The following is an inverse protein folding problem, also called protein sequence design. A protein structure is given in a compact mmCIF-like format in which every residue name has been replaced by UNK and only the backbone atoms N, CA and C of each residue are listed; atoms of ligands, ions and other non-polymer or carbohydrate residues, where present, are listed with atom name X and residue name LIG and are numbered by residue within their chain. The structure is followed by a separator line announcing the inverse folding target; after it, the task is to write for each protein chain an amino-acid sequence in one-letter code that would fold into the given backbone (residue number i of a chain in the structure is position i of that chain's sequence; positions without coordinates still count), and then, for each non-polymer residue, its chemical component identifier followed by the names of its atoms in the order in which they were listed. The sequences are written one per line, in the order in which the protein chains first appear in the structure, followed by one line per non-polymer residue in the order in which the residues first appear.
data_IF_876579869477
#
_entry.id   IF_876579869477
#
_cell.length_a   1.000
_cell.length_b   1.000
_cell.length_c   1.000
_cell.angle_alpha   90.00
_cell.angle_beta   90.00
_cell.angle_gamma   90.00
#
_symmetry.space_group_name_H-M   'P 1'
#
loop_
_entity.id
_entity.type
_entity.pdbx_description
1 polymer ?
#
# COMPACT_ATOMS: atom_id res chain seq x y z
N UNK A 1 19.66 -50.84 -3.84
CA UNK A 1 18.86 -49.93 -3.49
C UNK A 1 17.13 -49.68 -3.83
N UNK A 2 16.37 -50.26 -2.58
CA UNK A 2 15.00 -50.53 -2.77
C UNK A 2 14.50 -49.31 -3.20
N UNK A 3 13.22 -49.64 -4.46
CA UNK A 3 12.10 -48.21 -5.23
C UNK A 3 11.86 -47.51 -4.32
N UNK A 4 11.02 -48.33 -3.28
CA UNK A 4 10.56 -47.24 -1.89
C UNK A 4 11.68 -46.28 -1.75
N UNK A 5 12.61 -46.87 -0.99
CA UNK A 5 13.97 -46.12 -0.38
C UNK A 5 14.03 -44.87 -1.08
N UNK A 6 14.52 -45.02 -2.40
CA UNK A 6 14.68 -44.43 -3.22
C UNK A 6 13.70 -42.82 -3.86
N UNK A 7 11.93 -43.58 -3.67
CA UNK A 7 11.20 -42.83 -3.81
C UNK A 7 11.16 -42.14 -2.38
N UNK A 8 11.32 -42.44 -1.17
CA UNK A 8 11.19 -41.50 -0.17
C UNK A 8 12.12 -40.13 -0.05
N UNK A 9 13.59 -40.82 -0.57
CA UNK A 9 14.77 -39.73 -0.22
C UNK A 9 14.35 -38.72 -1.76
N UNK A 10 13.47 -39.15 -2.66
CA UNK A 10 13.90 -38.14 -3.84
C UNK A 10 12.16 -37.17 -3.36
N UNK A 11 11.56 -37.85 -2.32
CA UNK A 11 10.73 -36.48 -1.50
C UNK A 11 11.12 -36.16 -0.34
N UNK A 12 11.82 -36.47 0.39
CA UNK A 12 12.77 -35.71 1.28
C UNK A 12 13.51 -34.73 0.69
N UNK A 13 14.15 -34.51 -0.42
CA UNK A 13 15.03 -33.71 -0.97
C UNK A 13 14.00 -32.59 -1.56
N UNK A 14 12.68 -32.23 -1.51
CA UNK A 14 11.78 -31.50 -1.95
C UNK A 14 10.92 -30.65 -0.74
N UNK A 15 11.64 -31.34 0.30
CA UNK A 15 10.97 -30.83 1.68
C UNK A 15 11.67 -29.91 2.48
N UNK A 16 11.14 -29.31 3.42
CA UNK A 16 12.03 -28.30 4.37
C UNK A 16 12.60 -29.19 5.29
N UNK A 17 14.36 -29.17 6.39
CA UNK A 17 14.92 -29.98 6.36
C UNK A 17 14.22 -30.44 7.73
N UNK A 18 13.94 -29.77 8.58
CA UNK A 18 12.78 -29.31 9.59
C UNK A 18 12.08 -30.55 9.81
N UNK A 19 11.11 -31.06 8.84
CA UNK A 19 9.83 -32.21 8.60
C UNK A 19 10.35 -33.21 7.54
N UNK A 20 11.71 -33.48 7.15
CA UNK A 20 12.15 -34.61 6.09
C UNK A 20 12.51 -36.02 6.95
N UNK A 21 12.54 -35.94 7.82
CA UNK A 21 12.29 -37.69 9.37
C UNK A 21 11.53 -37.78 9.07
N UNK A 22 10.27 -37.08 9.73
CA UNK A 22 9.06 -37.46 10.12
C UNK A 22 8.62 -37.56 9.25
N UNK A 23 8.13 -36.78 8.19
CA UNK A 23 7.24 -37.58 6.73
C UNK A 23 7.78 -38.36 6.17
N UNK A 24 9.37 -38.72 6.33
CA UNK A 24 9.81 -40.21 5.62
C UNK A 24 9.48 -40.77 6.20
N UNK A 25 9.74 -40.86 7.68
CA UNK A 25 8.75 -42.22 8.33
C UNK A 25 7.55 -42.39 8.14
N UNK A 26 6.49 -41.20 7.85
CA UNK A 26 5.20 -41.47 7.65
C UNK A 26 4.67 -42.34 6.35
N UNK A 27 5.97 -41.57 5.50
CA UNK A 27 5.06 -42.22 3.92
C UNK A 27 5.83 -43.37 4.12
N UNK A 28 7.14 -43.51 4.93
CA UNK A 28 7.30 -45.24 4.61
C UNK A 28 6.41 -46.10 5.34
N UNK A 29 6.10 -45.79 6.86
CA UNK A 29 4.35 -46.83 7.12
C UNK A 29 3.55 -46.29 5.95
N UNK A 30 3.32 -45.58 5.08
CA UNK A 30 1.78 -45.48 4.98
C UNK A 30 2.44 -46.29 3.26
N UNK A 31 3.26 -46.54 2.78
CA UNK A 31 4.09 -47.04 1.35
C UNK A 31 3.87 -48.53 2.05
N UNK A 32 3.99 -48.99 3.19
CA UNK A 32 4.09 -50.53 3.70
C UNK A 32 2.83 -50.90 3.84
N UNK A 33 1.61 -49.62 4.57
CA UNK A 33 0.33 -50.23 4.69
C UNK A 33 -0.90 -50.66 3.70
N UNK A 34 -0.21 -50.11 2.46
CA UNK A 34 -1.13 -49.68 1.01
C UNK A 34 -0.32 -51.47 0.49
N UNK A 35 0.98 -51.92 1.17
CA UNK A 35 1.07 -53.34 0.22
C UNK A 35 0.97 -54.41 0.86
N UNK A 36 0.27 -55.75 0.14
CA UNK A 36 0.43 -56.55 1.42
C UNK A 36 1.44 -57.09 1.55
N UNK A 37 0.90 -58.59 2.33
CA UNK A 37 2.29 -58.88 3.51
C UNK A 37 3.55 -59.50 2.70
N UNK A 38 3.32 -60.04 1.60
CA UNK A 38 3.77 -61.04 0.82
C UNK A 38 4.14 -60.07 -0.67
N UNK A 39 4.20 -58.81 -0.56
CA UNK A 39 4.16 -58.00 -1.89
C UNK A 39 5.40 -58.22 -3.03
N UNK A 40 4.96 -58.10 -4.21
CA UNK A 40 6.24 -58.03 -5.24
C UNK A 40 6.87 -56.71 -5.62
N UNK A 41 7.30 -56.72 -7.20
CA UNK A 41 8.33 -55.23 -7.19
C UNK A 41 6.88 -55.36 -7.70
N UNK A 42 6.06 -55.44 -8.89
CA UNK A 42 4.84 -55.09 -9.63
C UNK A 42 3.94 -53.91 -8.45
N UNK A 43 3.62 -54.84 -7.32
CA UNK A 43 3.09 -54.25 -6.46
C UNK A 43 3.51 -52.90 -6.11
N UNK A 44 5.01 -52.66 -5.60
CA UNK A 44 5.67 -51.56 -5.02
C UNK A 44 5.52 -50.44 -6.27
N UNK A 45 5.60 -51.19 -7.80
CA UNK A 45 5.80 -50.06 -8.49
C UNK A 45 4.29 -49.21 -9.24
N UNK A 46 2.69 -50.33 -8.83
CA UNK A 46 1.58 -49.79 -8.86
C UNK A 46 1.28 -48.55 -7.48
N UNK A 47 1.54 -49.20 -5.95
CA UNK A 47 1.33 -47.90 -4.72
C UNK A 47 2.31 -46.86 -5.40
N UNK A 48 3.35 -47.04 -5.87
CA UNK A 48 4.57 -45.76 -6.23
C UNK A 48 3.77 -44.88 -7.48
N UNK A 49 3.28 -45.67 -8.18
CA UNK A 49 1.92 -45.00 -9.40
C UNK A 49 0.88 -43.52 -8.99
N UNK A 50 0.43 -44.66 -7.89
CA UNK A 50 -0.83 -44.22 -7.57
C UNK A 50 -0.77 -43.41 -6.15
N UNK A 51 0.71 -43.15 -5.53
CA UNK A 51 1.07 -42.01 -5.02
C UNK A 51 1.36 -40.72 -5.77
N UNK A 52 1.77 -41.26 -7.24
CA UNK A 52 2.39 -40.00 -7.99
C UNK A 52 4.15 -39.47 -7.99
N UNK A 53 3.80 -38.47 -8.88
CA UNK A 53 5.48 -38.02 -8.89
C UNK A 53 5.92 -37.69 -6.77
N UNK A 54 7.27 -37.58 -6.55
CA UNK A 54 8.02 -37.39 -5.75
C UNK A 54 7.41 -35.55 -5.15
N UNK A 55 7.73 -34.93 -6.25
CA UNK A 55 7.75 -33.56 -6.16
C UNK A 55 5.92 -33.15 -5.80
N UNK A 56 4.94 -33.32 -6.41
CA UNK A 56 3.83 -33.39 -6.22
C UNK A 56 3.22 -33.12 -4.96
N UNK A 57 3.81 -34.70 -4.43
CA UNK A 57 3.62 -35.71 -3.04
C UNK A 57 4.48 -34.58 -1.55
N UNK A 58 5.45 -34.30 -2.28
CA UNK A 58 6.26 -33.39 -1.06
C UNK A 58 5.42 -31.99 -1.19
N UNK A 59 4.71 -31.54 -2.18
CA UNK A 59 4.42 -30.28 -1.71
C UNK A 59 2.87 -30.16 -1.06
N UNK A 60 2.13 -31.34 -1.30
CA UNK A 60 1.02 -31.89 -0.10
C UNK A 60 1.77 -31.55 1.12
N UNK A 61 3.00 -32.20 1.33
CA UNK A 61 3.46 -32.52 2.93
C UNK A 61 3.73 -31.09 3.69
N UNK A 62 4.02 -29.88 2.32
CA UNK A 62 4.70 -28.63 2.50
C UNK A 62 3.98 -27.80 3.23
N UNK A 63 3.31 -27.65 4.69
CA UNK A 63 2.73 -26.67 5.42
C UNK A 63 2.82 -25.03 4.48
N UNK A 64 4.23 -24.66 4.29
CA UNK A 64 4.47 -23.56 3.67
C UNK A 64 4.37 -23.29 1.98
N UNK A 65 2.96 -23.18 2.12
CA UNK A 65 2.59 -23.36 0.48
C UNK A 65 3.70 -21.87 -0.22
N UNK A 66 4.55 -22.11 -1.05
CA UNK A 66 5.62 -20.79 -2.02
C UNK A 66 4.79 -19.98 -2.48
N UNK A 67 3.78 -19.43 -2.14
CA UNK A 67 3.01 -18.37 -3.14
C UNK A 67 3.63 -17.34 -2.60
N UNK A 68 3.63 -15.93 -4.15
CA UNK A 68 4.28 -14.45 -3.19
C UNK A 68 2.76 -14.07 -2.71
N UNK A 69 1.38 -14.10 -3.34
CA UNK A 69 0.35 -14.00 -2.74
C UNK A 69 -0.13 -14.65 -2.77
N UNK A 70 -0.89 -15.56 -1.86
CA UNK A 70 -1.56 -16.92 -1.80
C UNK A 70 -2.92 -16.51 -2.19
N UNK A 71 -3.66 -17.88 -2.43
CA UNK A 71 -4.77 -17.83 -3.19
C UNK A 71 -6.36 -17.00 -2.19
N UNK A 72 -6.41 -16.95 -0.96
CA UNK A 72 -6.98 -16.09 0.08
C UNK A 72 -6.73 -14.81 -0.65
N UNK A 73 -5.49 -13.88 -1.10
CA UNK A 73 -5.48 -12.59 -1.06
C UNK A 73 -5.59 -12.37 -2.42
N UNK A 74 -5.27 -13.37 -3.40
CA UNK A 74 -5.41 -13.23 -5.19
C UNK A 74 -6.73 -12.11 -5.98
N UNK A 75 -7.47 -12.54 -5.44
CA UNK A 75 -9.08 -11.82 -6.16
C UNK A 75 -8.96 -10.10 -5.61
N UNK A 76 -8.78 -10.24 -4.27
CA UNK A 76 -8.14 -8.16 -3.53
C UNK A 76 -7.45 -8.01 -4.17
N UNK A 77 -5.90 -8.44 -4.32
CA UNK A 77 -4.76 -8.20 -5.13
C UNK A 77 -4.88 -8.02 -6.60
N UNK A 78 -5.71 -8.51 -7.22
CA UNK A 78 -5.71 -7.77 -8.78
C UNK A 78 -6.90 -6.60 -8.60
N UNK A 79 -8.01 -6.94 -8.34
CA UNK A 79 -9.16 -5.54 -7.74
C UNK A 79 -8.29 -4.46 -7.50
N UNK A 80 -7.49 -4.50 -6.65
CA UNK A 80 -6.64 -3.27 -5.79
C UNK A 80 -6.13 -2.71 -6.87
N UNK A 81 -4.97 -3.56 -7.69
CA UNK A 81 -3.90 -3.39 -8.99
C UNK A 81 -4.21 -3.06 -9.77
N UNK A 82 -5.02 -3.02 -10.79
CA UNK A 82 -6.10 -2.48 -11.63
C UNK A 82 -6.26 -1.24 -11.66
N UNK A 83 -7.54 -1.13 -10.23
CA UNK A 83 -7.99 0.44 -9.73
C UNK A 83 -6.57 1.19 -9.28
N UNK A 84 -5.39 0.80 -8.73
CA UNK A 84 -3.93 1.65 -8.69
C UNK A 84 -4.01 2.15 -9.95
N UNK A 85 -3.43 1.08 -10.79
CA UNK A 85 -2.32 1.30 -12.10
C UNK A 85 -3.07 2.45 -12.94
N UNK A 86 -4.46 2.37 -12.91
CA UNK A 86 -5.30 3.04 -13.53
C UNK A 86 -5.44 4.79 -13.43
N UNK A 87 -5.23 4.67 -12.17
CA UNK A 87 -5.26 6.05 -11.43
C UNK A 87 -3.67 6.92 -11.52
N UNK A 88 -3.09 5.72 -11.39
CA UNK A 88 -1.62 6.36 -11.19
C UNK A 88 -0.87 6.56 -12.63
N UNK A 89 -1.40 5.98 -13.38
CA UNK A 89 -1.08 6.53 -14.71
C UNK A 89 -1.81 7.56 -15.35
N UNK A 90 -2.95 7.84 -15.04
CA UNK A 90 -4.04 8.80 -14.67
C UNK A 90 -3.63 9.86 -14.44
N UNK A 91 -2.82 10.05 -13.53
CA UNK A 91 -2.37 11.33 -12.50
C UNK A 91 -0.54 11.64 -13.31
N UNK A 92 -0.10 10.33 -13.43
CA UNK A 92 1.37 10.79 -14.11
C UNK A 92 1.08 11.60 -15.53
N UNK A 93 0.11 11.24 -16.39
CA UNK A 93 -0.73 11.76 -17.36
C UNK A 93 -0.55 12.98 -17.93
N UNK A 94 -1.60 13.63 -16.51
CA UNK A 94 -2.42 14.97 -16.20
C UNK A 94 -0.64 16.02 -15.71
N UNK A 95 -0.23 15.08 -14.90
CA UNK A 95 1.43 15.78 -14.89
C UNK A 95 2.27 16.24 -15.99
N UNK A 96 2.09 15.47 -16.46
CA UNK A 96 3.20 15.60 -17.86
C UNK A 96 2.69 16.43 -19.12
N UNK A 97 1.56 16.22 -19.02
CA UNK A 97 0.54 16.95 -19.87
C UNK A 97 0.50 18.82 -19.37
N UNK A 98 0.33 19.05 -17.56
CA UNK A 98 0.32 20.11 -17.49
C UNK A 98 1.51 20.89 -17.55
N UNK A 99 2.57 20.22 -17.21
CA UNK A 99 4.48 20.40 -17.56
C UNK A 99 4.56 20.67 -19.20
N UNK A 100 3.72 20.47 -19.68
CA UNK A 100 4.08 20.29 -20.98
C UNK A 100 3.43 21.85 -22.02
N UNK A 101 2.24 21.48 -21.04
CA UNK A 101 1.61 22.73 -21.70
C UNK A 101 2.18 24.35 -21.06
N UNK A 102 2.46 24.25 -19.78
CA UNK A 102 3.55 25.24 -19.22
C UNK A 102 4.38 25.11 -19.56
N UNK A 103 5.63 24.44 -20.35
CA UNK A 103 6.74 24.51 -20.75
C UNK A 103 6.63 24.21 -22.33
N UNK A 104 5.86 24.96 -23.21
CA UNK A 104 5.74 24.66 -24.67
C UNK A 104 6.47 25.40 -25.09
N UNK A 105 7.38 24.79 -26.10
CA UNK A 105 8.11 25.10 -27.15
C UNK A 105 7.53 26.18 -28.01
N UNK A 106 7.77 27.04 -28.60
CA UNK A 106 7.40 28.19 -29.86
C UNK A 106 7.48 27.28 -31.32
N UNK A 107 8.23 26.13 -31.01
CA UNK A 107 8.06 25.28 -32.65
C UNK A 107 7.59 24.29 -32.36
N UNK A 108 6.31 24.54 -31.04
CA UNK A 108 5.66 22.85 -30.35
C UNK A 108 4.76 22.32 -31.95
N UNK A 109 4.67 22.55 -32.80
CA UNK A 109 4.32 22.04 -34.01
C UNK A 109 5.52 21.26 -35.14
N UNK A 110 6.64 21.31 -34.73
CA UNK A 110 7.80 20.40 -35.51
C UNK A 110 7.50 19.26 -34.53
N UNK A 111 7.52 18.16 -35.42
CA UNK A 111 7.38 16.50 -35.42
C UNK A 111 8.17 16.43 -34.41
N UNK A 112 9.61 16.34 -34.65
CA UNK A 112 10.13 15.55 -33.23
C UNK A 112 9.85 16.44 -31.59
N UNK A 113 9.18 17.77 -31.88
CA UNK A 113 8.65 18.23 -30.48
C UNK A 113 7.51 17.34 -29.87
N UNK A 114 6.85 16.92 -31.00
CA UNK A 114 5.53 15.81 -31.00
C UNK A 114 5.76 14.45 -30.62
N UNK A 115 6.74 14.34 -31.39
CA UNK A 115 7.08 13.17 -30.41
C UNK A 115 8.21 12.68 -29.53
N UNK A 116 8.34 13.46 -29.13
CA UNK A 116 9.18 13.71 -27.49
C UNK A 116 7.76 13.80 -27.03
N UNK A 117 7.09 14.80 -26.99
CA UNK A 117 5.30 14.85 -26.15
C UNK A 117 5.03 13.32 -25.86
N UNK A 118 4.83 12.62 -26.97
CA UNK A 118 4.19 11.25 -26.75
C UNK A 118 4.96 10.45 -26.37
N UNK A 119 6.12 10.60 -26.39
CA UNK A 119 7.29 9.67 -25.64
C UNK A 119 6.92 9.72 -24.31
N UNK A 120 7.67 11.06 -23.95
CA UNK A 120 7.18 11.55 -22.45
C UNK A 120 5.75 11.31 -21.87
N UNK A 121 4.88 11.15 -22.23
CA UNK A 121 3.90 10.54 -22.02
C UNK A 121 3.12 9.24 -21.82
N UNK A 122 3.67 8.73 -22.59
CA UNK A 122 3.85 7.12 -22.49
C UNK A 122 4.96 6.36 -21.54
N UNK A 123 5.77 7.26 -21.22
CA UNK A 123 6.67 7.18 -20.47
C UNK A 123 6.24 7.28 -19.06
N UNK A 124 5.69 8.38 -18.85
CA UNK A 124 5.51 8.92 -17.27
C UNK A 124 3.93 7.97 -17.04
N UNK A 125 3.59 7.78 -17.81
CA UNK A 125 1.85 6.47 -17.56
C UNK A 125 2.88 5.37 -17.11
N UNK A 126 3.59 5.21 -18.03
CA UNK A 126 4.08 3.59 -17.91
C UNK A 126 4.68 3.65 -15.97
N UNK A 127 5.71 4.66 -16.30
CA UNK A 127 6.16 5.04 -14.64
C UNK A 127 5.29 4.78 -13.57
N UNK A 128 4.17 5.96 -13.74
CA UNK A 128 2.84 5.97 -12.75
C UNK A 128 2.50 4.59 -12.62
N UNK A 129 2.14 3.78 -13.56
CA UNK A 129 1.45 2.33 -13.43
C UNK A 129 2.59 1.64 -12.91
N UNK A 130 4.05 1.37 -13.30
CA UNK A 130 4.71 0.78 -12.49
C UNK A 130 4.73 1.01 -10.96
N UNK A 131 4.70 2.12 -10.66
CA UNK A 131 5.05 2.36 -9.13
C UNK A 131 3.67 2.26 -8.78
N UNK A 132 2.60 2.61 -9.04
CA UNK A 132 1.52 1.83 -8.68
C UNK A 132 1.69 0.16 -8.15
N UNK A 133 1.82 -0.73 -8.89
CA UNK A 133 1.98 -1.58 -9.21
C UNK A 133 2.68 -2.20 -8.04
N UNK A 134 3.83 -1.68 -8.35
CA UNK A 134 5.06 -1.88 -7.45
C UNK A 134 4.94 -1.89 -5.79
N UNK A 135 3.97 -0.70 -5.38
CA UNK A 135 3.55 -0.94 -4.02
C UNK A 135 2.36 -1.25 -3.57
N UNK A 136 1.60 -2.09 -4.09
CA UNK A 136 0.31 -2.66 -4.06
C UNK A 136 0.90 -4.04 -4.25
N UNK A 137 1.92 -4.42 -4.61
CA UNK A 137 2.17 -5.73 -4.53
C UNK A 137 3.31 -6.00 -3.49
N UNK A 138 3.87 -5.26 -3.03
CA UNK A 138 4.61 -4.93 -1.41
C UNK A 138 4.00 -5.01 -0.47
N UNK A 139 2.77 -4.64 0.05
CA UNK A 139 1.79 -4.53 0.59
C UNK A 139 1.04 -6.03 0.76
N UNK A 140 0.93 -6.50 -0.54
CA UNK A 140 0.14 -7.78 -0.49
C UNK A 140 1.46 -8.80 0.11
N UNK A 141 2.79 -8.49 -0.19
CA UNK A 141 3.79 -9.31 0.19
C UNK A 141 4.26 -9.41 1.29
N UNK A 142 3.99 -8.33 2.20
CA UNK A 142 3.85 -8.38 3.67
C UNK A 142 2.74 -8.62 4.95
N UNK A 143 1.32 -8.68 3.67
CA UNK A 143 0.47 -8.82 4.90
C UNK A 143 0.40 -10.78 4.21
N UNK A 144 0.68 -11.82 3.37
CA UNK A 144 0.81 -12.66 3.37
C UNK A 144 2.29 -13.26 4.20
N UNK A 145 2.85 -12.26 4.50
CA UNK A 145 4.31 -12.68 5.42
C UNK A 145 3.92 -12.60 6.98
N UNK A 146 2.86 -11.99 7.05
CA UNK A 146 2.12 -11.58 8.48
C UNK A 146 1.24 -12.35 9.38
N UNK A 147 1.27 -12.87 8.10
CA UNK A 147 -0.19 -13.90 8.87
C UNK A 147 -1.36 -13.77 8.71
N UNK A 148 -1.69 -12.40 9.05
CA UNK A 148 -2.76 -11.83 9.47
C UNK A 148 -3.86 -12.78 8.05
N UNK A 149 -5.41 -13.09 9.08
CA UNK A 149 -5.90 -14.10 8.30
C UNK A 149 -7.12 -13.08 7.84
N UNK A 150 -7.70 -13.17 6.56
CA UNK A 150 -8.90 -12.56 6.16
C UNK A 150 -9.86 -13.14 7.17
N UNK A 151 -10.52 -11.82 8.10
CA UNK A 151 -11.66 -12.12 8.64
C UNK A 151 -11.22 -12.56 10.56
N UNK A 152 -10.25 -12.82 10.45
CA UNK A 152 -9.51 -12.91 12.00
C UNK A 152 -8.29 -11.77 12.54
N UNK A 153 -9.32 -11.51 13.55
CA UNK A 153 -7.78 -10.52 14.43
C UNK A 153 -6.48 -11.08 15.20
N UNK A 154 -5.65 -11.07 14.40
CA UNK A 154 -4.38 -11.25 14.81
C UNK A 154 -3.68 -11.68 16.25
N UNK A 155 -4.63 -11.36 17.09
CA UNK A 155 -4.67 -11.27 18.50
C UNK A 155 -5.07 -12.26 19.44
N UNK A 156 -5.92 -13.15 18.84
CA UNK A 156 -5.93 -14.58 19.75
C UNK A 156 -5.41 -15.61 19.21
N UNK A 157 -4.56 -16.28 20.03
CA UNK A 157 -4.37 -17.83 19.56
C UNK A 157 -5.77 -18.35 20.15
N UNK A 158 -7.20 -17.71 19.58
CA UNK A 158 -8.24 -18.96 20.18
C UNK A 158 -8.40 -19.63 18.81
N UNK A 159 -8.92 -20.89 19.60
CA UNK A 159 -9.21 -21.98 18.79
C UNK A 159 -10.71 -21.46 18.36
N UNK A 160 -10.91 -21.90 16.75
CA UNK A 160 -12.64 -21.54 15.88
C UNK A 160 -13.45 -22.03 16.83
N UNK A 161 -14.29 -21.36 17.38
CA UNK A 161 -15.56 -21.71 18.03
C UNK A 161 -16.63 -21.20 16.69
N UNK A 162 -18.14 -21.83 16.54
CA UNK A 162 -19.22 -21.43 16.28
C UNK A 162 -19.56 -20.13 17.00
N UNK A 163 -19.19 -20.22 18.10
CA UNK A 163 -20.02 -18.48 18.56
C UNK A 163 -18.69 -17.52 18.06
N UNK A 164 -17.54 -17.58 17.36
CA UNK A 164 -16.96 -16.54 16.07
C UNK A 164 -18.10 -16.32 15.25
N UNK A 165 -18.51 -16.84 14.69
CA UNK A 165 -19.72 -16.22 13.59
C UNK A 165 -20.19 -15.20 13.71
N UNK A 166 -19.49 -14.40 12.66
CA UNK A 166 -20.49 -12.76 12.78
C UNK A 166 -21.86 -12.67 13.25
N UNK A 167 -22.00 -12.05 13.40
CA UNK A 167 -23.27 -12.10 13.81
C UNK A 167 -24.30 -11.03 12.30
N UNK A 168 -25.36 -11.60 12.47
CA UNK A 168 -25.95 -11.15 11.09
C UNK A 168 -25.59 -9.43 11.01
N UNK A 169 -24.79 -8.83 9.99
CA UNK A 169 -24.47 -7.48 9.82
C UNK A 169 -25.41 -6.62 9.47
N UNK A 170 -25.76 -5.74 10.57
CA UNK A 170 -26.31 -3.99 9.95
C UNK A 170 -24.90 -3.75 9.35
N UNK A 171 -25.37 -3.76 7.94
CA UNK A 171 -24.15 -3.13 7.02
C UNK A 171 -24.03 -1.40 7.04
N UNK A 172 -24.34 -0.67 8.36
CA UNK A 172 -23.58 0.38 8.76
C UNK A 172 -22.47 0.54 9.15
N UNK A 173 -22.08 -0.51 9.59
CA UNK A 173 -20.96 -0.61 10.71
C UNK A 173 -19.65 -1.18 9.41
N UNK A 174 -20.00 -1.32 8.28
CA UNK A 174 -18.56 -1.87 7.73
C UNK A 174 -17.63 -0.55 7.15
N UNK A 175 -16.92 -1.21 7.23
CA UNK A 175 -15.41 -0.17 6.83
C UNK A 175 -15.69 -0.17 5.22
N UNK A 176 -15.69 0.93 4.32
CA UNK A 176 -15.53 1.30 3.20
C UNK A 176 -14.02 0.32 2.77
N UNK A 177 -14.39 -0.08 1.57
CA UNK A 177 -12.70 -0.81 1.83
C UNK A 177 -12.00 -0.89 0.54
N UNK A 178 -13.32 -0.07 -0.71
CA UNK A 178 -12.83 0.96 -1.30
C UNK A 178 -12.08 2.43 -0.97
N UNK A 179 -12.69 2.99 -0.06
CA UNK A 179 -12.21 4.63 0.91
C UNK A 179 -10.89 4.05 1.13
N UNK A 180 -10.34 3.20 2.06
CA UNK A 180 -9.71 2.58 2.79
C UNK A 180 -8.40 2.59 1.72
N UNK A 181 -8.70 1.79 0.71
CA UNK A 181 -7.58 1.16 -0.37
C UNK A 181 -7.52 2.44 -1.13
N UNK A 182 -8.07 3.89 -1.57
CA UNK A 182 -8.23 5.27 -1.76
C UNK A 182 -6.87 5.85 -1.28
N UNK A 183 -7.07 6.01 0.24
CA UNK A 183 -7.07 6.75 1.19
C UNK A 183 -5.13 6.15 1.20
N UNK A 184 -4.97 4.79 1.12
CA UNK A 184 -4.14 4.15 1.08
C UNK A 184 -2.80 4.20 -0.06
N UNK A 185 -3.67 3.98 -1.24
CA UNK A 185 -2.90 5.01 -2.68
C UNK A 185 -2.34 6.45 -2.71
N UNK A 186 -3.72 7.24 -2.08
CA UNK A 186 -3.00 8.94 -1.79
C UNK A 186 -2.14 8.85 -1.00
N UNK A 187 -2.06 8.43 -0.12
CA UNK A 187 -1.00 8.63 1.29
C UNK A 187 0.66 8.40 0.75
N UNK A 188 0.54 7.03 -0.35
CA UNK A 188 1.69 6.55 -1.14
C UNK A 188 2.13 7.51 -2.13
N UNK A 189 1.23 8.22 -3.28
CA UNK A 189 1.27 8.53 -4.06
C UNK A 189 2.01 10.16 -3.75
N UNK A 190 1.19 10.76 -2.54
CA UNK A 190 1.48 12.04 -2.36
C UNK A 190 2.64 12.08 -1.37
N UNK A 191 3.22 11.07 -1.02
CA UNK A 191 4.52 11.09 -0.26
C UNK A 191 5.63 10.61 -1.35
N UNK A 192 5.52 9.65 -2.18
CA UNK A 192 6.40 9.96 -3.20
C UNK A 192 6.49 11.05 -4.50
N UNK A 193 5.45 11.61 -4.20
CA UNK A 193 5.49 13.16 -5.09
C UNK A 193 6.29 13.38 -4.40
N UNK A 194 6.20 13.77 -2.81
CA UNK A 194 6.91 14.50 -2.16
C UNK A 194 8.81 14.45 -1.80
N UNK A 195 8.40 13.47 -2.14
CA UNK A 195 10.07 12.89 -1.44
C UNK A 195 11.06 12.93 -2.97
N UNK A 196 10.27 12.89 -4.40
CA UNK A 196 11.01 12.16 -5.70
C UNK A 196 10.99 13.54 -6.34
N UNK A 197 10.18 14.13 -6.14
CA UNK A 197 9.59 15.33 -7.26
C UNK A 197 8.52 16.37 -6.69
N UNK A 198 9.69 16.83 -5.29
CA UNK A 198 8.68 18.16 -5.00
C UNK A 198 8.83 19.30 -5.54
N UNK A 199 9.77 19.40 -6.95
CA UNK A 199 9.82 20.48 -8.00
C UNK A 199 8.50 20.70 -8.48
N UNK A 200 7.49 19.75 -8.71
CA UNK A 200 6.54 19.89 -9.31
C UNK A 200 5.54 20.91 -8.58
N UNK A 201 5.36 20.79 -7.62
CA UNK A 201 4.89 21.79 -6.76
C UNK A 201 5.73 23.34 -7.00
N UNK A 202 5.19 23.15 -7.90
CA UNK A 202 6.00 25.00 -8.70
C UNK A 202 4.91 26.01 -9.16
N UNK A 203 5.34 27.44 -9.50
CA UNK A 203 4.78 28.14 -10.19
C UNK A 203 5.25 28.05 -11.31
N UNK A 204 4.44 28.24 -12.39
CA UNK A 204 5.18 28.54 -14.06
C UNK A 204 4.94 29.59 -14.07
N UNK A 205 5.66 30.45 -14.76
CA UNK A 205 5.68 31.90 -15.41
C UNK A 205 6.54 31.76 -16.44
N UNK A 206 5.91 32.20 -17.79
CA UNK A 206 6.09 32.46 -19.04
C UNK A 206 7.37 33.53 -18.75
N UNK A 207 8.42 32.88 -18.95
CA UNK A 207 10.11 33.52 -19.39
C UNK A 207 9.73 34.55 -20.48
N UNK A 208 10.77 35.59 -20.41
CA UNK A 208 11.11 36.65 -21.64
C UNK A 208 11.46 35.83 -22.50
N UNK A 209 12.05 34.44 -22.99
CA UNK A 209 12.43 34.17 -23.86
C UNK A 209 11.31 32.79 -24.65
N UNK A 210 10.44 32.85 -23.82
CA UNK A 210 8.99 31.72 -24.08
C UNK A 210 9.25 30.53 -23.21
N UNK A 211 10.15 30.29 -22.65
CA UNK A 211 9.92 29.12 -22.06
C UNK A 211 9.98 29.37 -20.42
N UNK A 212 9.27 28.98 -19.75
CA UNK A 212 8.69 29.24 -18.57
C UNK A 212 10.06 28.95 -17.53
N UNK A 213 10.03 29.79 -16.81
CA UNK A 213 10.80 30.05 -15.62
C UNK A 213 10.02 29.25 -14.14
N UNK A 214 10.46 28.25 -13.65
CA UNK A 214 9.97 27.27 -13.19
C UNK A 214 10.33 27.77 -11.48
N UNK A 215 9.17 28.40 -10.60
CA UNK A 215 9.82 28.91 -9.10
C UNK A 215 9.17 27.46 -8.20
N UNK A 216 9.76 26.95 -7.69
CA UNK A 216 9.23 26.08 -6.60
C UNK A 216 9.11 26.22 -5.50
N UNK A 217 7.55 25.98 -5.00
CA UNK A 217 7.00 26.32 -3.72
C UNK A 217 7.83 26.30 -2.76
N UNK A 218 8.23 25.36 -2.61
CA UNK A 218 9.17 24.69 -1.68
C UNK A 218 10.32 24.84 -1.75
N UNK A 219 11.12 25.58 -0.61
CA UNK A 219 12.62 25.08 -0.26
C UNK A 219 13.01 23.39 -0.45
N UNK A 220 14.07 23.45 -1.31
CA UNK A 220 14.17 21.50 -1.54
C UNK A 220 15.02 21.02 -0.20
N UNK A 221 16.19 21.93 0.18
CA UNK A 221 17.03 21.94 1.13
C UNK A 221 16.64 21.98 2.43
N UNK A 222 15.32 23.01 2.77
CA UNK A 222 14.76 22.60 3.92
C UNK A 222 13.64 21.59 4.13
N UNK A 223 13.03 20.74 3.26
CA UNK A 223 12.09 20.01 2.72
C UNK A 223 12.75 19.00 3.47
N UNK A 224 14.27 18.27 2.96
CA UNK A 224 14.67 17.21 3.38
C UNK A 224 14.89 16.90 4.53
N UNK A 225 14.82 18.07 5.59
CA UNK A 225 14.74 17.88 6.94
C UNK A 225 13.51 17.30 7.57
N UNK A 226 12.19 17.13 7.32
CA UNK A 226 11.33 17.30 7.67
C UNK A 226 10.79 15.73 6.80
N UNK A 227 11.47 15.61 5.49
CA UNK A 227 10.99 14.05 4.84
C UNK A 227 11.24 12.95 5.30
N UNK A 228 12.20 12.74 6.43
CA UNK A 228 12.26 11.47 7.50
C UNK A 228 11.17 11.06 7.99
N UNK A 229 10.44 12.35 8.83
CA UNK A 229 9.19 12.43 9.61
C UNK A 229 7.95 12.35 8.62
N UNK A 230 8.00 12.90 7.49
CA UNK A 230 6.72 12.44 6.54
C UNK A 230 6.74 10.81 6.46
N UNK A 231 8.06 10.12 5.84
CA UNK A 231 8.49 8.78 5.64
C UNK A 231 7.42 8.23 6.94
N UNK A 232 7.99 8.30 8.67
CA UNK A 232 7.78 7.90 9.31
C UNK A 232 6.03 7.58 9.33
N UNK A 233 5.29 8.93 9.72
CA UNK A 233 4.31 9.10 9.69
C UNK A 233 3.08 8.69 8.42
N UNK A 234 3.95 8.85 6.83
CA UNK A 234 3.69 7.46 6.16
C UNK A 234 3.25 6.57 6.59
N UNK A 235 4.00 5.64 6.74
CA UNK A 235 4.52 4.60 6.93
C UNK A 235 3.31 3.71 8.46
N UNK A 236 3.52 4.51 8.89
CA UNK A 236 2.40 4.72 10.48
C UNK A 236 1.09 4.56 9.99
N UNK A 237 0.69 5.39 9.11
CA UNK A 237 -0.67 5.80 8.17
C UNK A 237 -1.16 4.84 7.30
N UNK A 238 0.15 4.07 6.76
CA UNK A 238 -0.38 2.97 5.77
C UNK A 238 -0.45 1.49 6.33
N UNK A 239 0.35 1.31 8.04
CA UNK A 239 0.09 0.51 8.90
C UNK A 239 -1.33 0.51 9.39
N UNK A 240 -2.11 1.79 9.78
CA UNK A 240 -3.49 1.77 10.03
C UNK A 240 -4.08 1.48 9.03
N UNK A 241 -3.72 1.77 7.94
CA UNK A 241 -4.87 1.34 6.88
C UNK A 241 -5.05 -0.02 6.44
N UNK A 242 -4.05 -0.75 6.71
CA UNK A 242 -3.83 -2.29 6.36
C UNK A 242 -4.43 -2.83 7.43
N UNK A 243 -4.17 -2.68 8.73
CA UNK A 243 -5.16 -2.99 9.78
C UNK A 243 -7.03 -2.51 9.45
N UNK A 244 -7.18 -1.43 9.07
CA UNK A 244 -8.72 -1.57 8.93
C UNK A 244 -9.01 -2.02 7.65
N UNK A 245 -7.98 -2.57 6.86
CA UNK A 245 -8.69 -3.56 5.60
C UNK A 245 -8.65 -4.54 6.37
N UNK A 246 -7.88 -5.45 6.93
CA UNK A 246 -8.32 -6.84 7.27
C UNK A 246 -9.31 -6.64 8.66
N UNK A 247 -10.04 -6.12 9.72
CA UNK A 247 -10.18 -5.93 10.82
C UNK A 247 -11.96 -6.01 10.28
N UNK A 248 -12.72 -6.80 9.98
CA UNK A 248 -14.08 -6.52 9.22
C UNK A 248 -14.98 -5.92 10.38
N UNK A 249 -14.21 -5.58 11.72
CA UNK A 249 -14.93 -4.84 12.90
C UNK A 249 -14.10 -3.98 13.18
N UNK A 250 -14.86 -2.53 13.44
CA UNK A 250 -14.23 -1.51 14.07
C UNK A 250 -14.36 -1.64 15.71
N UNK A 251 -13.23 -2.01 16.03
CA UNK A 251 -12.62 -1.52 17.92
C UNK A 251 -11.87 -0.83 18.13
N UNK A 252 -12.21 -0.54 19.67
CA UNK A 252 -11.69 0.68 20.25
C UNK A 252 -10.15 1.47 19.89
N UNK A 253 -9.44 0.10 20.18
CA UNK A 253 -8.04 0.37 19.99
C UNK A 253 -8.09 0.96 18.61
N UNK A 254 -7.91 0.76 17.57
CA UNK A 254 -8.18 1.04 16.02
C UNK A 254 -8.10 2.18 16.00
N UNK A 255 -9.28 3.11 16.79
CA UNK A 255 -9.84 4.23 17.21
C UNK A 255 -8.46 5.37 17.75
N UNK A 256 -8.87 4.79 18.88
CA UNK A 256 -7.01 5.30 19.31
C UNK A 256 -6.09 5.54 18.81
N UNK A 257 -5.57 4.62 18.18
CA UNK A 257 -4.30 4.39 17.26
C UNK A 257 -4.49 5.60 15.93
N UNK A 258 -5.35 5.95 15.35
CA UNK A 258 -6.03 6.46 14.15
C UNK A 258 -6.06 7.98 15.20
N UNK A 259 -6.23 8.47 16.06
CA UNK A 259 -6.89 9.18 16.82
C UNK A 259 -5.24 9.72 17.36
N UNK A 260 -4.22 8.96 17.61
CA UNK A 260 -2.91 9.66 18.05
C UNK A 260 -2.07 9.85 16.75
N UNK A 261 -2.81 9.10 15.30
CA UNK A 261 -1.91 9.24 14.34
C UNK A 261 -2.14 10.72 13.63
N UNK A 262 -3.34 11.37 13.79
CA UNK A 262 -4.19 12.32 13.22
C UNK A 262 -3.56 13.31 13.94
N UNK A 263 -3.45 13.27 15.18
CA UNK A 263 -2.67 14.37 16.32
C UNK A 263 -0.90 14.34 15.56
N UNK A 264 -0.61 13.49 15.70
CA UNK A 264 1.12 13.38 15.60
C UNK A 264 1.09 14.15 13.86
N UNK A 265 -0.20 13.55 12.72
CA UNK A 265 0.15 14.13 11.92
C UNK A 265 -0.10 15.74 11.78
N UNK A 266 -1.15 16.61 12.42
CA UNK A 266 -1.48 17.74 12.85
C UNK A 266 0.10 18.20 13.05
N UNK A 267 0.54 17.76 14.10
CA UNK A 267 1.75 18.25 14.68
C UNK A 267 2.73 18.13 13.45
N UNK A 268 3.09 17.60 13.08
CA UNK A 268 4.25 17.75 11.96
C UNK A 268 3.73 18.83 10.84
N UNK A 269 2.65 18.68 10.51
CA UNK A 269 1.68 19.89 9.53
C UNK A 269 1.97 21.05 10.21
N UNK A 270 1.91 21.18 10.99
CA UNK A 270 1.64 22.89 12.09
C UNK A 270 3.09 23.18 11.97
N UNK A 271 3.79 22.11 12.78
CA UNK A 271 5.62 22.45 12.70
C UNK A 271 5.47 22.68 11.56
N UNK A 272 5.76 22.25 9.90
CA UNK A 272 6.35 22.39 8.53
C UNK A 272 5.38 23.76 8.11
N UNK A 273 4.21 24.17 8.63
CA UNK A 273 3.71 25.42 8.55
C UNK A 273 4.00 27.04 8.74
N UNK A 274 4.83 26.06 10.39
CA UNK A 274 5.41 27.34 10.70
C UNK A 274 6.86 27.54 10.13
N UNK A 275 7.50 26.63 9.67
CA UNK A 275 8.47 26.89 9.11
C UNK A 275 8.90 28.21 7.97
N UNK A 276 9.12 29.15 8.14
CA UNK A 276 9.23 30.40 7.54
C UNK A 276 10.19 30.02 6.52
N UNK A 277 11.20 29.06 6.56
CA UNK A 277 12.32 29.32 5.23
C UNK A 277 11.59 27.50 4.63
N UNK A 278 10.56 26.96 4.63
CA UNK A 278 9.87 25.87 4.01
C UNK A 278 9.68 26.23 2.87
N UNK A 279 8.57 27.62 2.78
CA UNK A 279 8.54 28.10 1.41
C UNK A 279 9.80 28.96 0.86
N UNK A 280 10.20 28.80 -0.26
CA UNK A 280 11.13 29.67 -1.04
C UNK A 280 10.76 30.97 -1.31
N UNK A 281 11.92 31.98 -0.94
CA UNK A 281 11.73 33.16 -1.45
C UNK A 281 11.51 33.69 -2.33
N UNK A 282 11.88 32.90 -3.46
CA UNK A 282 12.35 33.55 -5.28
C UNK A 282 10.68 32.83 -5.39
N UNK A 283 9.68 32.48 -4.92
CA UNK A 283 8.38 32.09 -5.14
C UNK A 283 7.69 33.05 -4.52
N UNK A 284 7.67 33.89 -4.01
CA UNK A 284 6.80 34.97 -3.26
C UNK A 284 7.18 36.16 -3.53
N UNK A 285 8.50 36.48 -4.40
CA UNK A 285 9.07 37.65 -5.19
C UNK A 285 8.30 37.43 -6.47
N UNK A 286 7.96 35.95 -6.88
CA UNK A 286 7.39 35.69 -8.45
C UNK A 286 6.26 35.45 -8.18
N UNK A 287 5.42 35.31 -7.23
CA UNK A 287 4.03 35.87 -7.10
C UNK A 287 3.53 37.41 -6.82
N UNK A 288 4.89 37.64 -6.55
CA UNK A 288 4.76 39.20 -6.58
C UNK A 288 4.81 40.23 -7.93
N UNK A 289 5.37 39.56 -8.39
CA UNK A 289 6.06 40.43 -10.15
C UNK A 289 4.63 39.78 -10.83
N UNK A 290 4.53 38.85 -10.97
CA UNK A 290 2.91 38.38 -11.36
C UNK A 290 1.70 39.03 -11.34
N UNK A 291 1.20 38.53 -10.14
CA UNK A 291 0.05 39.97 -9.45
C UNK A 291 0.15 41.36 -9.43
N UNK A 292 1.06 41.84 -9.61
CA UNK A 292 1.52 43.79 -10.15
C UNK A 292 1.53 43.78 -8.75
N UNK A 293 2.28 43.44 -7.33
CA UNK A 293 2.09 44.14 -6.26
C UNK A 293 3.36 43.77 -5.49
N UNK A 294 3.23 44.47 -3.97
CA UNK A 294 4.27 44.46 -3.47
C UNK A 294 5.01 43.16 -2.51
N UNK A 295 6.17 42.63 -2.58
CA UNK A 295 6.53 41.42 -2.32
C UNK A 295 6.24 41.12 -0.92
N UNK A 296 5.71 42.60 0.14
CA UNK A 296 5.07 42.85 1.03
C UNK A 296 4.25 41.94 1.29
N UNK A 297 3.21 42.24 -0.12
CA UNK A 297 1.91 42.09 0.42
C UNK A 297 1.51 40.75 -0.32
N UNK A 298 2.68 40.37 -0.75
CA UNK A 298 2.57 38.67 -1.50
C UNK A 298 3.03 37.86 -0.37
N UNK A 299 3.49 38.31 0.58
CA UNK A 299 4.24 37.35 1.52
C UNK A 299 3.43 37.39 2.31
N UNK A 300 2.30 38.67 2.88
CA UNK A 300 1.09 38.42 3.44
C UNK A 300 0.42 37.52 3.11
N UNK A 301 -0.24 37.42 1.44
CA UNK A 301 -0.96 36.47 0.96
C UNK A 301 -0.49 35.01 1.19
N UNK A 302 0.61 34.46 1.26
CA UNK A 302 1.31 33.34 1.27
C UNK A 302 1.09 33.04 2.77
N UNK A 303 1.65 33.76 3.67
CA UNK A 303 1.60 33.77 4.96
C UNK A 303 -0.31 33.10 5.69
N UNK A 304 -0.96 33.83 5.38
CA UNK A 304 -2.34 33.71 4.72
C UNK A 304 -3.02 32.37 4.48
N UNK A 305 -2.09 32.52 3.39
CA UNK A 305 -2.48 30.95 3.02
C UNK A 305 -2.17 29.73 3.64
N UNK A 306 -0.92 29.97 3.97
CA UNK A 306 -0.36 28.93 4.96
C UNK A 306 -1.54 28.80 6.37
N UNK A 307 -2.19 29.50 6.67
CA UNK A 307 -2.45 29.71 8.41
C UNK A 307 -3.80 28.96 8.05
N UNK A 308 -4.47 29.50 6.65
CA UNK A 308 -5.92 28.96 5.91
C UNK A 308 -5.52 27.75 5.87
N UNK A 309 -4.80 26.74 5.03
CA UNK A 309 -4.52 25.81 4.22
C UNK A 309 -4.00 24.41 5.69
N UNK A 310 -3.77 24.98 7.41
CA UNK A 310 -3.43 24.66 8.21
C UNK A 310 -4.92 24.45 8.86
N UNK A 311 -5.40 25.60 9.15
CA UNK A 311 -6.52 25.56 9.77
C UNK A 311 -7.76 24.44 9.15
N UNK A 312 -7.97 23.93 7.58
CA UNK A 312 -8.60 23.52 6.92
C UNK A 312 -8.19 22.31 7.64
N UNK A 313 -6.74 21.53 7.35
CA UNK A 313 -6.29 20.53 7.60
C UNK A 313 -6.34 20.04 8.80
N UNK A 314 -6.65 21.24 9.89
CA UNK A 314 -6.60 20.49 11.53
C UNK A 314 -8.02 20.34 11.38
N UNK A 315 -9.35 20.94 10.51
CA UNK A 315 -10.67 20.73 10.90
C UNK A 315 -11.09 19.15 10.36
N UNK A 316 -10.19 18.74 9.24
CA UNK A 316 -10.51 17.61 8.58
C UNK A 316 -9.68 16.76 9.72
N UNK A 317 -8.87 16.82 10.03
CA UNK A 317 -8.23 15.64 10.90
C UNK A 317 -9.36 15.39 12.23
N UNK A 318 -9.45 16.67 12.98
CA UNK A 318 -10.57 16.74 14.07
C UNK A 318 -11.54 16.33 13.49
N UNK A 319 -11.94 16.40 12.40
CA UNK A 319 -13.70 15.55 12.25
C UNK A 319 -13.36 14.32 12.12
N UNK A 320 -12.49 13.99 11.40
CA UNK A 320 -11.91 12.65 11.28
C UNK A 320 -11.82 11.41 12.05
N UNK A 321 -11.04 12.16 13.26
CA UNK A 321 -10.91 11.99 14.66
C UNK A 321 -12.51 11.69 15.82
N UNK A 322 -13.38 12.77 15.13
CA UNK A 322 -14.91 12.53 15.66
C UNK A 322 -15.69 11.31 15.46
N UNK A 323 -15.69 11.34 13.80
CA UNK A 323 -16.62 10.72 13.19
C UNK A 323 -16.12 9.19 13.78
N UNK A 324 -14.50 8.82 13.58
CA UNK A 324 -14.00 7.53 14.29
C UNK A 324 -14.44 7.27 15.18
N UNK A 325 -14.69 7.92 16.38
CA UNK A 325 -14.52 8.05 17.59
C UNK A 325 -16.28 7.63 17.71
N UNK A 326 -16.93 8.91 17.13
CA UNK A 326 -18.83 8.62 17.56
C UNK A 326 -19.02 7.28 16.46
N UNK A 327 -18.61 6.67 15.23
CA UNK A 327 -19.10 5.24 14.99
C UNK A 327 -18.26 3.95 15.67
N UNK A 328 -17.24 4.45 16.41
CA UNK A 328 -17.11 3.29 17.22
C UNK A 328 -17.57 3.01 18.49
N UNK A 329 -18.46 4.34 19.04
CA UNK A 329 -19.02 4.07 20.47
C UNK A 329 -20.47 3.96 19.72
N UNK A 330 -20.69 3.93 19.11
CA UNK A 330 -22.18 3.58 18.16
C UNK A 330 -22.66 2.01 17.80
N UNK A 331 -21.49 1.60 17.62
CA UNK A 331 -20.63 0.03 17.49
C UNK A 331 -21.95 -0.65 18.45
N UNK A 332 -23.33 -1.42 18.59
CA UNK A 332 -23.51 -2.24 20.40
C UNK A 332 -22.36 -2.81 20.58
N UNK A 333 -22.28 -2.39 21.68
CA UNK A 333 -21.65 -4.00 22.61
C UNK A 333 -22.19 -4.91 22.52
N UNK A 334 -21.66 -5.80 22.01
CA UNK A 334 -22.47 -7.08 21.91
C UNK A 334 -23.26 -7.27 23.15
N UNK A 335 -24.29 -8.07 23.73
CA UNK A 335 -24.95 -8.01 24.59
C UNK A 335 -24.43 -9.05 25.37
N UNK A 336 -23.29 -8.59 26.41
CA UNK A 336 -22.68 -8.67 27.69
C UNK A 336 -24.07 -8.53 29.00
N UNK A 337 -24.96 -9.05 28.65
CA UNK A 337 -25.43 -9.04 30.12
C UNK A 337 -26.51 -10.71 29.81
N UNK A 338 -25.56 -11.70 30.24
CA UNK A 338 -26.52 -12.66 31.37
C UNK A 338 -27.38 -12.65 31.68
N UNK A 339 -28.50 -13.81 31.27
CA UNK A 339 -29.58 -14.54 32.02
C UNK A 339 -29.40 -15.73 31.65
#
# INVERSE_FOLDING_TARGET
MNLIERYIDTVKKYLPEEIREDVGLELNANIMDMLPENYTEDDVFQVLTELGSPKNLADEYNTKKKYLIGPAYYDKYISLLKSVIAICAAVALGITLIEWILKAPADWYEAGVVANLIAELISSAFVGAMQGAFWVTIVFIILERTGVEIGFTPFKNKVWTPDDLPAISDDKNKISRGETIFSMVMTIVFTALLYFRPEVIAMYVKGDNGIPTVTTLLNIERLQIYIPAIIIVALIQLGIFIWKFIAEHRNLLMAITEAAYNIAFIVLMVVMLADQGLINNEFITTLASIMKTTVDTASTWVETGKKVFGAFVVIVCVWDIAETLIRTLKSPKGSGNMK
#
